data_IF_690773711298
#
_entry.id   IF_690773711298
#
_cell.length_a   1.000
_cell.length_b   1.000
_cell.length_c   1.000
_cell.angle_alpha   90.00
_cell.angle_beta   90.00
_cell.angle_gamma   90.00
#
_symmetry.space_group_name_H-M   'P 1'
#
loop_
_entity.id
_entity.type
_entity.pdbx_description
1 polymer ?
#
# COMPACT_ATOMS: atom_id res chain seq x y z
N UNK A 1 14.40 32.32 11.07
CA UNK A 1 13.87 31.03 10.75
C UNK A 1 12.62 31.17 11.33
N UNK A 2 11.80 30.47 10.27
CA UNK A 2 10.38 30.09 10.77
C UNK A 2 10.38 28.59 11.59
N UNK A 3 9.31 28.81 12.70
CA UNK A 3 9.36 27.39 13.08
C UNK A 3 9.50 25.69 12.18
N UNK A 4 8.81 26.09 11.46
CA UNK A 4 9.01 24.94 10.24
C UNK A 4 10.18 24.51 9.54
N UNK A 5 11.30 25.60 9.57
CA UNK A 5 12.49 25.78 8.77
C UNK A 5 13.11 24.72 10.04
N UNK A 6 12.81 25.26 11.33
CA UNK A 6 13.99 24.27 12.34
C UNK A 6 13.29 23.13 12.67
N UNK A 7 12.23 22.32 12.51
CA UNK A 7 11.72 21.52 12.76
C UNK A 7 11.76 20.89 11.43
N UNK A 8 11.91 21.07 9.63
CA UNK A 8 12.30 20.29 8.83
C UNK A 8 14.22 19.65 9.40
N UNK A 9 14.82 20.55 10.01
CA UNK A 9 16.34 21.15 10.02
C UNK A 9 16.29 19.78 11.01
N UNK A 10 15.82 19.61 12.29
CA UNK A 10 15.62 18.80 13.28
C UNK A 10 15.82 17.46 12.55
N UNK A 11 14.54 17.13 11.83
CA UNK A 11 14.27 15.83 11.19
C UNK A 11 15.57 15.29 10.21
N UNK A 12 15.56 16.03 9.19
CA UNK A 12 16.88 16.04 8.64
C UNK A 12 18.54 15.62 8.96
N UNK A 13 18.62 16.13 10.36
CA UNK A 13 19.93 15.73 11.10
C UNK A 13 19.38 14.81 11.85
N UNK A 14 18.31 14.43 13.04
CA UNK A 14 18.03 12.80 12.86
C UNK A 14 18.12 11.78 11.48
N UNK A 15 17.79 11.71 10.45
CA UNK A 15 17.71 11.09 9.21
C UNK A 15 19.63 10.52 9.62
N UNK A 16 20.32 11.72 9.58
CA UNK A 16 22.07 11.52 9.08
C UNK A 16 22.60 11.18 9.93
N UNK A 17 21.77 11.71 11.37
CA UNK A 17 22.60 10.50 12.81
C UNK A 17 22.12 8.99 12.68
N UNK A 18 21.31 8.63 12.25
CA UNK A 18 21.09 7.32 11.97
C UNK A 18 21.69 6.41 10.77
N UNK A 19 22.26 6.98 9.73
CA UNK A 19 23.05 6.85 8.40
C UNK A 19 23.58 6.70 8.53
N UNK A 20 25.24 7.49 9.39
CA UNK A 20 26.33 7.28 10.20
C UNK A 20 26.48 6.89 11.15
N UNK A 21 25.38 6.13 12.27
CA UNK A 21 25.28 5.80 13.15
C UNK A 21 25.88 6.01 14.12
N UNK A 22 25.62 7.51 14.40
CA UNK A 22 25.64 8.56 15.88
C UNK A 22 24.56 8.24 16.55
N UNK A 23 24.93 8.16 17.65
CA UNK A 23 23.68 7.94 18.74
C UNK A 23 22.77 7.06 19.14
N UNK A 24 23.39 5.88 18.45
CA UNK A 24 22.26 4.94 18.37
C UNK A 24 22.38 4.01 19.69
N UNK A 25 20.99 4.20 20.43
CA UNK A 25 20.63 3.43 21.86
C UNK A 25 19.93 2.31 21.51
N UNK A 26 19.53 2.31 20.31
CA UNK A 26 18.04 0.71 20.31
C UNK A 26 18.89 0.46 18.73
N UNK A 27 17.93 -1.08 18.60
CA UNK A 27 18.17 -1.80 17.48
C UNK A 27 16.29 -2.57 17.62
N UNK A 28 16.11 -2.36 16.17
CA UNK A 28 15.01 -3.48 16.01
C UNK A 28 15.87 -4.94 15.35
N UNK A 29 15.17 -6.14 16.03
CA UNK A 29 15.71 -7.37 15.50
C UNK A 29 14.86 -8.02 14.83
N UNK A 30 14.64 -7.79 13.65
CA UNK A 30 14.04 -8.75 12.41
C UNK A 30 14.75 -10.37 12.21
N UNK A 31 14.38 -11.59 12.62
CA UNK A 31 15.07 -12.62 11.99
C UNK A 31 16.15 -12.49 12.08
N UNK A 32 16.89 -12.06 13.00
CA UNK A 32 18.08 -12.02 13.13
C UNK A 32 18.76 -10.91 12.43
N UNK A 33 17.92 -10.37 11.85
CA UNK A 33 19.03 -8.64 11.46
C UNK A 33 18.57 -7.66 12.28
N UNK A 34 19.50 -6.55 12.78
CA UNK A 34 19.51 -5.55 13.60
C UNK A 34 19.33 -4.27 12.66
N UNK A 35 18.00 -3.80 12.70
CA UNK A 35 18.06 -2.67 11.97
C UNK A 35 18.30 -1.39 13.34
N UNK A 36 19.40 -0.64 12.97
CA UNK A 36 19.78 0.50 14.24
C UNK A 36 18.86 1.79 13.87
N UNK A 37 18.27 2.07 14.97
CA UNK A 37 17.74 3.18 15.78
C UNK A 37 17.38 4.02 16.78
N UNK A 38 17.12 5.26 17.32
CA UNK A 38 16.93 6.29 18.25
C UNK A 38 15.73 5.64 18.97
N UNK A 39 15.65 5.26 20.22
CA UNK A 39 15.05 4.88 21.00
C UNK A 39 13.84 6.22 21.50
N UNK A 40 14.23 8.01 21.10
CA UNK A 40 13.32 8.67 21.06
C UNK A 40 12.62 8.98 19.98
N UNK A 41 13.31 8.56 18.24
CA UNK A 41 12.36 8.58 17.52
C UNK A 41 11.44 7.78 17.37
N UNK A 42 11.71 6.14 17.88
CA UNK A 42 10.66 5.30 17.83
C UNK A 42 9.56 5.71 18.83
N UNK A 43 9.72 6.05 20.42
CA UNK A 43 8.83 6.58 21.15
C UNK A 43 8.33 7.95 20.80
N UNK A 44 8.63 8.47 19.72
CA UNK A 44 7.77 9.46 19.03
C UNK A 44 6.91 9.20 18.09
N UNK A 45 7.45 8.52 17.10
CA UNK A 45 6.37 8.12 16.19
C UNK A 45 5.40 6.75 16.51
N UNK A 46 5.08 5.85 17.15
CA UNK A 46 4.51 4.93 17.63
C UNK A 46 4.22 4.93 19.26
N UNK A 47 2.86 4.92 19.51
CA UNK A 47 2.60 4.25 20.81
C UNK A 47 2.70 2.93 21.09
N UNK A 48 3.43 2.08 20.49
CA UNK A 48 3.36 0.59 20.94
C UNK A 48 4.96 0.62 21.15
N UNK A 49 5.82 1.24 20.43
CA UNK A 49 7.02 1.93 21.14
C UNK A 49 7.04 2.29 22.06
N UNK A 50 6.44 3.22 22.40
CA UNK A 50 6.32 4.39 23.26
C UNK A 50 5.87 3.33 24.69
N UNK A 51 4.93 2.41 24.62
CA UNK A 51 4.71 1.80 25.66
C UNK A 51 6.00 0.28 25.60
N UNK A 52 6.92 0.54 24.65
CA UNK A 52 7.72 -0.99 25.02
C UNK A 52 8.90 -0.29 26.00
N UNK A 53 8.90 1.17 25.51
CA UNK A 53 10.58 1.87 26.31
C UNK A 53 10.09 2.67 27.27
N UNK A 54 9.14 2.49 27.86
CA UNK A 54 8.38 3.34 28.86
C UNK A 54 7.92 2.24 30.10
N UNK A 55 7.86 0.69 29.43
CA UNK A 55 7.28 -0.21 30.61
C UNK A 55 8.31 -0.61 31.29
N UNK A 56 8.17 -0.83 32.84
CA UNK A 56 9.20 -0.96 33.80
C UNK A 56 9.93 -2.28 33.74
N UNK A 57 9.37 -3.25 32.50
CA UNK A 57 9.84 -4.80 32.24
C UNK A 57 11.35 -4.32 30.82
N UNK A 58 10.92 -3.65 30.29
CA UNK A 58 11.53 -3.37 28.82
C UNK A 58 12.20 -2.04 28.44
N UNK A 59 12.04 -0.95 29.32
CA UNK A 59 12.95 0.16 29.49
C UNK A 59 14.69 -0.03 29.42
N UNK A 60 15.13 -0.72 30.01
CA UNK A 60 16.52 -1.28 29.91
C UNK A 60 17.31 -1.92 28.75
N UNK A 61 16.26 -2.64 27.98
CA UNK A 61 16.61 -3.12 26.46
C UNK A 61 17.03 -2.66 25.92
N UNK A 62 17.99 -2.97 24.94
CA UNK A 62 18.57 -2.49 23.68
C UNK A 62 17.96 -2.61 22.62
N UNK A 63 16.89 -3.63 22.54
CA UNK A 63 16.64 -4.28 21.52
C UNK A 63 14.88 -4.62 21.55
N UNK A 64 14.48 -4.64 20.41
CA UNK A 64 13.08 -5.29 20.14
C UNK A 64 12.68 -5.70 19.29
N UNK A 65 12.12 -6.86 19.56
CA UNK A 65 11.81 -8.13 18.75
C UNK A 65 10.60 -7.83 17.25
N UNK A 66 10.99 -8.16 16.24
CA UNK A 66 9.33 -7.98 15.17
C UNK A 66 10.18 -9.38 14.05
N UNK A 67 9.19 -10.51 14.50
CA UNK A 67 9.76 -11.88 13.41
C UNK A 67 8.75 -12.22 12.54
N UNK A 68 7.19 -11.04 12.52
CA UNK A 68 6.36 -11.64 12.03
C UNK A 68 6.45 -11.15 10.49
N UNK A 69 7.17 -9.89 10.38
CA UNK A 69 7.29 -9.47 9.14
C UNK A 69 8.39 -9.77 8.21
N UNK A 70 8.91 -9.47 7.53
CA UNK A 70 9.98 -9.32 6.14
C UNK A 70 10.74 -8.25 6.80
N UNK A 71 12.02 -8.65 6.73
CA UNK A 71 13.45 -7.59 7.43
C UNK A 71 13.01 -5.85 6.41
N UNK A 72 12.58 -6.04 5.00
CA UNK A 72 12.58 -5.16 4.06
C UNK A 72 11.61 -4.52 4.67
N UNK A 73 10.61 -4.63 4.79
CA UNK A 73 9.12 -4.18 5.61
C UNK A 73 9.31 -3.18 6.77
N UNK A 74 9.89 -4.01 7.63
CA UNK A 74 9.99 -3.34 8.98
C UNK A 74 11.08 -2.51 8.76
N UNK A 75 12.35 -2.42 8.21
CA UNK A 75 13.46 -1.47 7.47
C UNK A 75 12.86 -0.16 6.36
N UNK A 76 11.51 -0.58 6.15
CA UNK A 76 10.86 0.26 5.72
C UNK A 76 10.43 1.67 6.65
N UNK A 77 9.80 0.38 7.55
CA UNK A 77 8.49 1.32 8.90
C UNK A 77 9.61 2.01 9.60
N UNK A 78 10.93 1.71 10.09
CA UNK A 78 11.88 2.12 10.62
C UNK A 78 12.36 3.76 9.68
N UNK A 79 12.65 3.29 8.30
CA UNK A 79 12.84 4.45 7.09
C UNK A 79 11.96 5.61 7.43
N UNK A 80 10.61 5.43 7.41
CA UNK A 80 9.46 5.96 7.66
C UNK A 80 9.51 6.96 8.98
N UNK A 81 9.98 6.35 9.52
CA UNK A 81 9.81 6.97 11.63
C UNK A 81 10.84 8.05 10.66
N UNK A 82 11.76 7.74 10.26
CA UNK A 82 12.73 9.06 9.78
C UNK A 82 12.47 9.81 8.84
N UNK A 83 11.32 9.82 8.12
CA UNK A 83 10.77 10.47 7.23
C UNK A 83 10.77 10.50 5.66
N UNK A 84 11.71 9.16 5.83
CA UNK A 84 11.73 8.57 4.26
C UNK A 84 10.48 8.18 4.24
N UNK A 85 10.28 8.81 3.00
CA UNK A 85 8.98 7.82 1.93
C UNK A 85 9.16 7.36 0.78
N UNK A 86 9.58 5.97 0.58
CA UNK A 86 9.33 4.87 -0.38
C UNK A 86 8.89 4.87 -1.65
N UNK A 87 9.51 5.61 -2.93
CA UNK A 87 8.17 5.53 -3.64
C UNK A 87 8.74 4.61 -4.62
N UNK A 88 7.70 3.52 -5.11
CA UNK A 88 7.81 2.82 -6.38
C UNK A 88 7.14 2.99 -7.15
N UNK A 89 8.09 2.98 -8.55
CA UNK A 89 7.20 3.66 -9.88
C UNK A 89 6.74 2.36 -10.85
N UNK A 90 7.24 0.89 -10.36
CA UNK A 90 7.03 -0.11 -11.24
C UNK A 90 5.72 -1.39 -10.63
N UNK A 91 4.70 -1.16 -10.87
CA UNK A 91 3.78 -2.49 -10.04
C UNK A 91 4.19 -4.01 -10.75
N UNK A 92 4.43 -4.00 -9.47
CA UNK A 92 5.10 -5.95 -9.67
C UNK A 92 4.05 -7.01 -8.44
N UNK A 93 3.47 -7.99 -8.41
CA UNK A 93 3.02 -8.75 -7.76
C UNK A 93 4.00 -8.34 -6.36
N UNK A 94 5.49 -8.08 -5.98
CA UNK A 94 5.96 -8.21 -4.79
C UNK A 94 5.79 -6.71 -4.45
N UNK A 95 5.90 -5.33 -5.22
CA UNK A 95 5.78 -4.21 -4.83
C UNK A 95 3.84 -4.27 -4.16
N UNK A 96 3.38 -4.63 -4.67
CA UNK A 96 1.87 -4.80 -4.27
C UNK A 96 1.76 -5.44 -2.83
N UNK A 97 2.34 -6.73 -2.66
CA UNK A 97 2.38 -7.32 -1.55
C UNK A 97 3.61 -6.19 -0.38
N UNK A 98 4.34 -5.72 -0.91
CA UNK A 98 5.01 -4.91 0.07
C UNK A 98 4.04 -4.00 0.76
N UNK A 99 3.68 -3.31 -0.37
CA UNK A 99 2.96 -2.00 0.31
C UNK A 99 1.15 -2.63 1.05
N UNK A 100 1.27 -3.87 1.21
CA UNK A 100 -0.16 -4.95 2.16
C UNK A 100 0.45 -5.28 3.04
N UNK A 101 1.83 -4.90 3.00
CA UNK A 101 2.49 -5.83 4.50
C UNK A 101 2.80 -4.33 5.55
N UNK A 102 3.24 -3.32 4.81
CA UNK A 102 3.58 -2.08 5.08
C UNK A 102 2.43 -1.51 5.49
N UNK A 103 0.68 -1.82 5.24
CA UNK A 103 0.02 -1.10 5.73
C UNK A 103 -0.36 -1.73 7.06
N UNK A 104 -0.36 -3.81 7.16
CA UNK A 104 -0.94 -4.16 8.02
C UNK A 104 0.48 -4.10 9.13
N UNK A 105 1.44 -3.39 8.78
CA UNK A 105 2.87 -3.43 10.10
C UNK A 105 1.92 -1.69 10.82
N UNK A 106 1.54 -1.05 9.74
CA UNK A 106 1.71 0.42 10.29
C UNK A 106 0.46 0.49 11.02
N UNK A 107 -0.81 -0.29 10.84
CA UNK A 107 -1.65 -0.40 11.79
C UNK A 107 -1.08 -1.02 12.91
N UNK A 108 -0.61 -2.28 12.90
CA UNK A 108 -0.01 -3.05 14.41
C UNK A 108 0.62 -2.15 14.90
N UNK A 109 1.53 -1.47 14.94
CA UNK A 109 2.98 -0.62 15.75
C UNK A 109 2.34 0.99 15.83
N UNK A 110 0.90 1.05 15.13
CA UNK A 110 0.44 2.60 15.45
C UNK A 110 1.12 3.72 14.59
N UNK A 111 1.85 3.59 13.44
CA UNK A 111 3.25 4.06 12.79
C UNK A 111 1.94 5.45 11.94
N UNK A 112 1.93 6.66 12.83
CA UNK A 112 1.13 7.65 12.35
C UNK A 112 1.64 7.72 10.92
N UNK A 113 0.54 7.83 9.89
CA UNK A 113 0.38 8.27 8.59
C UNK A 113 1.56 7.08 7.60
N UNK A 114 1.76 5.86 8.03
CA UNK A 114 2.52 5.10 7.18
C UNK A 114 1.15 4.40 6.40
N UNK A 115 0.13 3.93 7.21
CA UNK A 115 -0.93 3.34 6.61
C UNK A 115 -1.53 4.03 5.34
N UNK A 116 -1.72 5.52 5.45
CA UNK A 116 -1.65 6.51 4.28
C UNK A 116 -1.11 6.19 3.27
N UNK A 117 0.52 6.43 3.82
CA UNK A 117 1.19 5.87 2.41
C UNK A 117 1.37 5.44 2.09
N UNK A 118 1.52 3.96 2.82
CA UNK A 118 1.24 2.44 1.84
C UNK A 118 -0.14 2.80 1.24
N UNK A 119 -1.17 3.09 1.70
CA UNK A 119 -2.27 3.01 0.86
C UNK A 119 -1.53 4.25 -0.71
N UNK A 120 -1.62 5.26 -0.77
CA UNK A 120 -1.57 5.58 -1.77
C UNK A 120 -0.49 5.42 -2.57
N UNK A 121 0.64 4.29 -2.17
CA UNK A 121 1.71 3.94 -2.58
C UNK A 121 1.15 2.54 -3.51
N UNK A 122 0.30 1.92 -2.85
CA UNK A 122 -0.32 0.82 -3.75
C UNK A 122 -1.55 1.44 -4.80
N UNK A 123 -2.23 2.54 -4.65
CA UNK A 123 -3.10 2.93 -5.17
C UNK A 123 -2.67 3.42 -6.73
N UNK A 124 -1.31 4.02 -6.27
CA UNK A 124 -0.28 4.51 -7.14
C UNK A 124 0.20 2.96 -8.44
N UNK A 125 0.44 2.30 -7.79
CA UNK A 125 0.98 0.72 -8.65
C UNK A 125 -0.41 0.34 -9.48
N UNK A 126 -1.60 0.23 -8.72
CA UNK A 126 -2.40 0.13 -9.54
C UNK A 126 -2.85 1.07 -11.26
N UNK A 127 -2.85 2.19 -10.74
CA UNK A 127 -2.68 3.17 -12.05
C UNK A 127 -1.73 2.89 -13.27
N UNK A 128 -0.68 2.57 -12.65
CA UNK A 128 0.58 1.79 -13.32
C UNK A 128 0.72 0.52 -13.91
N UNK A 129 -0.23 -0.67 -13.12
CA UNK A 129 -0.34 -1.92 -13.43
C UNK A 129 -0.59 -2.42 -14.98
N UNK A 130 0.46 -3.37 -15.28
CA UNK A 130 -0.06 -3.32 -17.35
C UNK A 130 -0.27 -4.13 -17.01
N UNK A 131 -0.91 -5.40 -16.29
CA UNK A 131 -1.67 -6.69 -16.10
C UNK A 131 -3.06 -6.68 -15.41
N UNK A 132 -3.90 -7.31 -15.29
CA UNK A 132 -5.25 -7.92 -14.56
C UNK A 132 -3.94 -9.35 -13.85
N UNK A 133 -3.48 -9.66 -13.80
CA UNK A 133 -2.90 -10.73 -13.22
C UNK A 133 -1.98 -10.26 -12.27
N UNK A 134 -1.35 -9.54 -11.77
CA UNK A 134 -0.44 -8.50 -10.65
C UNK A 134 -1.66 -8.35 -9.49
N UNK A 135 -2.81 -7.48 -10.07
CA UNK A 135 -3.71 -7.24 -9.30
C UNK A 135 -4.57 -8.07 -8.86
N UNK A 136 -4.72 -9.26 -9.82
CA UNK A 136 -5.67 -10.60 -8.69
C UNK A 136 -5.03 -11.22 -8.03
N UNK A 137 -3.48 -11.56 -8.06
CA UNK A 137 -2.53 -12.07 -6.98
C UNK A 137 -2.53 -11.18 -6.07
N UNK A 138 -2.74 -10.22 -5.90
CA UNK A 138 -2.56 -9.27 -4.92
C UNK A 138 -3.98 -9.47 -4.25
N UNK A 139 -4.91 -9.04 -4.61
CA UNK A 139 -6.35 -9.50 -4.11
C UNK A 139 -6.57 -10.30 -3.51
N UNK A 140 -6.20 -11.73 -4.15
CA UNK A 140 -6.60 -12.72 -3.86
C UNK A 140 -5.87 -13.17 -2.19
N UNK A 141 -4.72 -12.45 -2.06
CA UNK A 141 -4.13 -12.15 -0.70
C UNK A 141 -4.97 -11.86 0.36
N UNK A 142 -5.67 -10.47 0.19
CA UNK A 142 -6.25 -9.63 0.96
C UNK A 142 -7.32 -10.50 1.03
N UNK A 143 -8.55 -11.26 0.13
CA UNK A 143 -9.52 -12.03 0.76
C UNK A 143 -9.13 -13.21 1.13
N UNK A 144 -8.01 -14.30 1.35
CA UNK A 144 -7.68 -14.96 1.99
C UNK A 144 -6.52 -15.38 2.81
N UNK A 145 -6.44 -13.67 3.72
CA UNK A 145 -6.46 -13.43 4.89
C UNK A 145 -7.01 -13.95 5.71
N UNK A 146 -6.38 -14.16 7.24
CA UNK A 146 -7.04 -14.69 7.97
C UNK A 146 -7.77 -13.23 8.71
N UNK A 147 -8.82 -13.68 9.88
CA UNK A 147 -10.10 -12.46 9.74
C UNK A 147 -9.49 -11.34 10.43
N UNK A 148 -8.34 -11.07 11.41
CA UNK A 148 -7.39 -10.10 11.64
C UNK A 148 -6.79 -9.17 11.11
N UNK A 149 -5.95 -9.59 10.02
CA UNK A 149 -5.28 -9.38 9.02
C UNK A 149 -6.13 -8.63 7.64
N UNK A 150 -7.57 -9.10 7.55
CA UNK A 150 -8.40 -9.39 6.44
C UNK A 150 -9.12 -7.85 7.02
N UNK A 151 -9.50 -7.61 8.16
CA UNK A 151 -10.25 -6.10 8.91
C UNK A 151 -9.11 -4.98 8.75
N UNK A 152 -7.43 -5.77 8.81
CA UNK A 152 -6.96 -4.49 8.48
C UNK A 152 -6.57 -3.92 6.66
N UNK A 153 -6.31 -5.42 6.09
CA UNK A 153 -5.98 -5.38 4.52
C UNK A 153 -7.17 -4.53 3.55
N UNK A 154 -8.14 -5.11 4.37
CA UNK A 154 -9.88 -4.23 4.02
C UNK A 154 -9.88 -2.81 3.40
N UNK A 155 -9.24 -2.19 4.75
CA UNK A 155 -8.65 -0.73 4.96
C UNK A 155 -7.62 0.01 3.36
N UNK A 156 -7.46 -1.31 2.85
CA UNK A 156 -6.49 -0.53 1.68
C UNK A 156 -8.05 -0.76 0.03
N UNK A 157 -8.85 -1.82 0.68
CA UNK A 157 -9.85 -1.46 -1.01
C UNK A 157 -10.70 -0.22 -0.99
N UNK A 158 -9.97 0.45 -1.56
CA UNK A 158 -10.61 1.82 -2.23
C UNK A 158 -12.06 2.07 -3.05
N UNK A 159 -12.45 3.08 -3.48
CA UNK A 159 -12.78 3.54 -4.76
C UNK A 159 -12.59 2.90 -5.96
N UNK A 160 -11.36 3.58 -5.90
CA UNK A 160 -10.35 3.31 -7.13
C UNK A 160 -9.54 2.17 -7.31
N UNK A 161 -9.44 1.19 -6.41
CA UNK A 161 -9.23 -0.43 -6.88
C UNK A 161 -10.95 -0.86 -7.30
N UNK A 162 -11.64 -0.17 -7.36
CA UNK A 162 -12.87 -0.93 -8.07
C UNK A 162 -13.29 -0.53 -8.88
N UNK A 163 -12.94 0.46 -9.22
CA UNK A 163 -12.87 1.57 -10.65
C UNK A 163 -11.89 0.13 -11.20
N UNK A 164 -10.95 0.38 -10.86
CA UNK A 164 -9.85 -0.31 -12.03
C UNK A 164 -10.46 -1.84 -12.32
N UNK A 165 -10.80 -2.37 -11.09
CA UNK A 165 -11.59 -3.66 -10.97
C UNK A 165 -12.71 -4.05 -11.90
N UNK A 166 -13.94 -2.55 -12.16
CA UNK A 166 -14.24 -2.44 -13.33
C UNK A 166 -14.19 -1.97 -14.77
N UNK A 167 -12.89 -1.39 -15.03
CA UNK A 167 -12.16 -1.58 -16.02
C UNK A 167 -11.73 -2.57 -15.86
N UNK A 168 -11.09 -3.65 -15.65
CA UNK A 168 -10.48 -5.22 -16.15
C UNK A 168 -11.42 -5.94 -17.13
N UNK A 169 -12.82 -6.25 -16.77
CA UNK A 169 -13.90 -6.40 -17.68
C UNK A 169 -13.90 -6.16 -19.06
N UNK A 170 -12.80 -5.86 -19.42
CA UNK A 170 -12.83 -5.15 -20.63
C UNK A 170 -11.62 -5.91 -21.35
N UNK A 171 -10.49 -6.52 -20.33
CA UNK A 171 -9.40 -7.23 -20.53
C UNK A 171 -9.21 -8.37 -20.27
N UNK A 172 -10.19 -8.86 -19.10
CA UNK A 172 -10.91 -10.36 -18.61
C UNK A 172 -10.30 -11.31 -19.57
N UNK A 173 -9.33 -12.13 -19.23
CA UNK A 173 -8.98 -13.38 -19.71
C UNK A 173 -9.32 -14.59 -19.57
N UNK A 174 -9.34 -16.01 -20.06
CA UNK A 174 -9.67 -17.27 -19.59
C UNK A 174 -8.74 -17.64 -18.51
N UNK A 175 -7.47 -17.25 -18.34
CA UNK A 175 -6.58 -17.60 -17.27
C UNK A 175 -6.78 -16.84 -16.02
N UNK A 176 -7.75 -15.81 -16.32
CA UNK A 176 -8.24 -14.73 -14.68
C UNK A 176 -9.00 -15.15 -14.23
N UNK A 177 -10.33 -15.74 -15.30
CA UNK A 177 -11.48 -16.67 -14.60
C UNK A 177 -11.24 -17.98 -13.67
N UNK A 178 -10.08 -18.37 -14.31
CA UNK A 178 -9.21 -19.60 -13.63
C UNK A 178 -9.19 -18.96 -12.09
N UNK A 179 -8.66 -17.87 -11.98
CA UNK A 179 -8.16 -17.40 -10.82
C UNK A 179 -8.82 -16.88 -9.35
N UNK A 180 -10.00 -16.39 -10.37
CA UNK A 180 -11.41 -15.44 -9.84
C UNK A 180 -12.32 -17.03 -9.18
N UNK A 181 -12.30 -18.35 -9.76
CA UNK A 181 -12.99 -19.24 -8.74
C UNK A 181 -11.93 -20.46 -7.92
N UNK A 182 -11.00 -20.01 -7.77
CA UNK A 182 -9.80 -19.84 -6.44
C UNK A 182 -9.64 -19.09 -5.27
N UNK A 183 -11.09 -17.66 -5.44
CA UNK A 183 -11.52 -16.83 -4.69
C UNK A 183 -12.45 -16.21 -4.40
N UNK A 184 -13.35 -17.22 -3.72
CA UNK A 184 -15.10 -17.35 -3.70
C UNK A 184 -15.58 -15.98 -3.08
N UNK A 185 -14.99 -15.00 -1.82
CA UNK A 185 -15.28 -13.76 -1.91
C UNK A 185 -14.79 -12.97 -2.26
N UNK A 186 -13.87 -12.72 -3.11
CA UNK A 186 -13.55 -12.31 -4.19
C UNK A 186 -14.07 -12.17 -5.58
N UNK A 187 -14.35 -13.01 -6.14
CA UNK A 187 -15.65 -13.59 -7.00
C UNK A 187 -16.69 -13.16 -6.96
N UNK A 188 -17.47 -12.93 -5.76
CA UNK A 188 -18.93 -12.43 -5.13
C UNK A 188 -19.06 -11.18 -5.47
N UNK A 189 -17.99 -10.40 -4.67
CA UNK A 189 -17.58 -9.24 -4.58
C UNK A 189 -17.63 -8.44 -6.02
N UNK A 190 -16.67 -8.90 -6.82
CA UNK A 190 -16.56 -9.00 -8.30
C UNK A 190 -17.69 -8.94 -9.15
N UNK A 191 -18.91 -9.65 -8.89
CA UNK A 191 -19.72 -10.33 -9.58
C UNK A 191 -21.09 -9.30 -9.48
N UNK A 192 -21.21 -9.08 -7.84
CA UNK A 192 -21.54 -7.87 -7.09
C UNK A 192 -21.20 -6.61 -7.78
N UNK A 193 -20.54 -6.26 -7.78
CA UNK A 193 -20.26 -4.70 -8.58
C UNK A 193 -20.41 -4.59 -10.02
N UNK A 194 -19.74 -5.83 -10.61
CA UNK A 194 -20.21 -6.11 -12.08
C UNK A 194 -22.26 -6.00 -12.57
N UNK A 195 -22.55 -6.67 -11.52
CA UNK A 195 -24.43 -6.44 -11.35
C UNK A 195 -24.88 -5.05 -10.67
N UNK A 196 -24.23 -4.48 -10.20
CA UNK A 196 -24.65 -3.10 -9.37
C UNK A 196 -24.46 -2.03 -10.83
N UNK A 197 -23.12 -1.78 -11.38
CA UNK A 197 -22.46 -0.83 -11.86
C UNK A 197 -21.90 -1.39 -13.24
N UNK A 198 -22.36 -2.63 -13.90
CA UNK A 198 -21.82 -2.66 -15.37
C UNK A 198 -20.04 -2.85 -15.45
N UNK A 199 -19.58 -2.84 -16.61
CA UNK A 199 -18.41 -2.52 -17.01
C UNK A 199 -18.37 -1.23 -17.23
N UNK A 200 -17.11 -0.98 -17.33
CA UNK A 200 -16.76 0.63 -17.52
C UNK A 200 -16.52 1.16 -18.73
N UNK A 201 -17.26 1.46 -18.91
CA UNK A 201 -17.68 2.10 -20.69
C UNK A 201 -18.12 3.25 -21.05
N UNK A 202 -17.48 3.96 -22.42
CA UNK A 202 -17.93 5.35 -22.89
C UNK A 202 -17.96 5.74 -24.12
N UNK A 203 -18.46 6.51 -24.67
CA UNK A 203 -18.60 7.11 -25.80
C UNK A 203 -17.33 7.77 -25.66
N UNK A 204 -16.43 7.72 -26.72
CA UNK A 204 -15.39 8.60 -27.10
C UNK A 204 -15.03 9.05 -28.48
N UNK A 205 -15.13 10.27 -29.06
CA UNK A 205 -15.02 10.82 -30.58
C UNK A 205 -14.48 10.16 -31.95
N UNK A 206 -13.26 9.13 -30.35
CA UNK A 206 -12.52 8.24 -32.15
C UNK A 206 -13.54 7.05 -32.07
N UNK A 207 -14.63 6.90 -31.63
CA UNK A 207 -15.17 5.56 -32.00
C UNK A 207 -16.68 6.08 -32.17
N UNK A 208 -17.41 5.64 -33.41
CA UNK A 208 -19.16 5.67 -33.77
C UNK A 208 -19.60 4.69 -32.54
N UNK A 209 -19.09 3.87 -31.80
CA UNK A 209 -19.21 2.24 -30.35
C UNK A 209 -19.12 2.76 -29.35
N UNK A 210 -19.97 2.32 -28.45
CA UNK A 210 -19.03 2.01 -26.76
C UNK A 210 -17.96 1.22 -26.98
N UNK A 211 -16.83 2.20 -26.16
CA UNK A 211 -15.75 1.68 -25.90
C UNK A 211 -15.27 1.34 -24.12
N UNK A 212 -14.28 0.09 -24.50
CA UNK A 212 -14.19 0.22 -22.54
C UNK A 212 -13.31 1.64 -22.75
N UNK A 213 -12.94 1.55 -21.30
CA UNK A 213 -12.62 2.77 -20.30
C UNK A 213 -10.98 1.98 -19.88
N UNK A 214 -10.08 2.77 -19.74
CA UNK A 214 -8.70 2.13 -19.09
C UNK A 214 -8.40 3.10 -17.79
N UNK A 215 -8.06 2.78 -16.93
CA UNK A 215 -7.47 3.84 -15.89
C UNK A 215 -5.52 4.20 -16.11
N UNK A 216 -5.39 5.60 -16.47
CA UNK A 216 -4.03 5.83 -16.25
C UNK A 216 -3.56 6.89 -15.93
N UNK A 217 -3.04 7.16 -15.03
CA UNK A 217 -2.16 8.17 -14.43
C UNK A 217 -3.91 9.15 -13.32
N UNK A 218 -4.38 8.59 -12.88
CA UNK A 218 -5.94 8.68 -11.88
C UNK A 218 -6.63 8.93 -12.64
N UNK A 219 -6.76 8.53 -13.37
CA UNK A 219 -7.98 8.74 -14.44
C UNK A 219 -8.22 8.30 -15.80
N UNK A 220 -9.64 7.99 -16.07
CA UNK A 220 -9.80 7.02 -17.40
C UNK A 220 -9.78 7.60 -18.77
N UNK A 221 -9.43 6.85 -19.45
CA UNK A 221 -9.29 6.62 -21.04
C UNK A 221 -9.42 6.28 -21.80
N UNK A 222 -9.86 6.47 -23.31
CA UNK A 222 -10.42 5.55 -24.46
C UNK A 222 -9.18 4.19 -24.28
N UNK A 223 -9.92 3.56 -24.43
CA UNK A 223 -9.34 2.27 -25.05
C UNK A 223 -8.47 1.94 -26.15
N UNK A 224 -8.91 2.81 -27.12
CA UNK A 224 -8.49 3.31 -28.45
C UNK A 224 -7.36 4.21 -28.39
N UNK A 225 -8.43 5.24 -28.54
CA UNK A 225 -6.96 6.39 -28.44
C UNK A 225 -6.31 7.50 -27.42
N UNK A 226 -6.62 6.88 -26.39
CA UNK A 226 -5.76 7.06 -24.96
C UNK A 226 -6.40 8.22 -24.36
N UNK A 227 -7.65 8.86 -24.96
CA UNK A 227 -7.97 10.31 -24.90
C UNK A 227 -8.51 10.31 -23.42
N UNK A 228 -8.44 11.82 -22.82
CA UNK A 228 -9.95 11.61 -21.82
C UNK A 228 -11.07 12.32 -21.86
N UNK A 229 -11.52 12.77 -23.17
CA UNK A 229 -12.45 13.40 -23.97
C UNK A 229 -13.71 12.17 -24.55
N UNK A 230 -14.02 11.74 -23.22
CA UNK A 230 -15.26 10.58 -23.39
C UNK A 230 -16.16 10.96 -22.40
N UNK A 231 -17.68 10.34 -22.96
CA UNK A 231 -18.85 10.48 -21.91
C UNK A 231 -19.23 8.89 -21.42
N UNK A 232 -19.03 8.90 -20.04
CA UNK A 232 -19.31 7.95 -19.81
C UNK A 232 -20.91 7.50 -19.24
N UNK A 233 -20.75 6.02 -20.10
CA UNK A 233 -22.43 5.41 -20.60
C UNK A 233 -22.85 4.58 -18.92
N UNK A 234 -23.02 5.64 -18.42
CA UNK A 234 -23.65 4.69 -16.92
C UNK A 234 -24.91 3.46 -17.67
N UNK A 235 -24.85 2.28 -16.75
CA UNK A 235 -26.10 1.10 -17.55
C UNK A 235 -27.20 1.04 -17.30
#
# INVERSE_FOLDING_TARGET
MSVQENLMTAHENLKKAREEGLFIDYAIVCNGTRIRAHKLVLYAQSPVFKAALTSDFTKFDSEYTIDDFPEWVVEEMVQFMYGNHHIVTVATEESLIFFEELFVLGNEYQVKGLEGHAREQYERLLEYCVGTDELLSSLGRIYTANDEERSCLYGILNDTIWLRIRCMLNETSAQDMEYLLQCPDFSRDYATSVFKHGPLVGRCSCSQSLIGLSVFNGGLRCTVCENKGFEIAEP
#
